data_IF_050655035842
#
_entry.id   IF_050655035842
#
_cell.length_a   1.000
_cell.length_b   1.000
_cell.length_c   1.000
_cell.angle_alpha   90.00
_cell.angle_beta   90.00
_cell.angle_gamma   90.00
#
_symmetry.space_group_name_H-M   'P 1'
#
loop_
_entity.id
_entity.type
_entity.pdbx_description
1 polymer ?
#
# COMPACT_ATOMS: atom_id res chain seq x y z
N UNK A 1 7.83 -7.92 -15.29
CA UNK A 1 7.44 -7.68 -13.86
C UNK A 1 6.97 -6.28 -13.82
N UNK A 2 5.46 -5.89 -13.64
CA UNK A 2 4.79 -5.00 -13.15
C UNK A 2 5.65 -3.88 -11.91
N UNK A 3 5.46 -4.65 -10.70
CA UNK A 3 5.53 -4.58 -9.32
C UNK A 3 6.76 -4.90 -9.04
N UNK A 4 6.98 -4.56 -7.64
CA UNK A 4 8.58 -5.33 -7.17
C UNK A 4 8.48 -7.09 -7.07
N UNK A 5 9.49 -7.79 -7.26
CA UNK A 5 9.31 -9.03 -6.80
C UNK A 5 9.09 -9.49 -5.35
N UNK A 6 8.55 -10.28 -4.67
CA UNK A 6 8.59 -10.78 -3.36
C UNK A 6 9.55 -11.36 -2.72
N UNK A 7 9.57 -10.69 -1.18
CA UNK A 7 10.66 -10.92 -0.55
C UNK A 7 10.69 -12.60 -0.41
N UNK A 8 11.82 -13.04 -0.19
CA UNK A 8 11.79 -14.66 0.15
C UNK A 8 11.17 -15.15 1.16
N UNK A 9 10.98 -14.46 2.23
CA UNK A 9 9.91 -14.69 3.34
C UNK A 9 8.34 -14.36 2.99
N UNK A 10 8.24 -14.03 1.65
CA UNK A 10 6.85 -13.54 1.25
C UNK A 10 6.34 -15.04 0.31
N UNK A 11 7.62 -15.69 -0.19
CA UNK A 11 7.18 -16.65 -1.03
C UNK A 11 7.44 -17.77 -0.03
N UNK A 12 7.84 -17.69 0.91
CA UNK A 12 7.84 -19.28 2.13
C UNK A 12 6.70 -18.64 2.47
N UNK A 13 5.85 -17.78 3.12
CA UNK A 13 4.13 -17.93 3.48
C UNK A 13 3.59 -18.15 2.71
N UNK A 14 3.56 -17.65 1.33
CA UNK A 14 2.94 -18.14 0.31
C UNK A 14 3.26 -19.55 -1.12
N UNK A 15 4.04 -20.00 -0.29
CA UNK A 15 4.47 -21.57 -0.97
C UNK A 15 3.37 -22.37 -1.43
N UNK A 16 2.00 -22.05 -0.78
CA UNK A 16 0.59 -23.18 -1.20
C UNK A 16 0.34 -22.59 -2.68
N UNK A 17 0.27 -21.27 -2.49
CA UNK A 17 -0.16 -20.30 -3.62
C UNK A 17 0.90 -20.35 -4.94
N UNK A 18 1.78 -20.26 -4.47
CA UNK A 18 3.19 -20.61 -5.49
C UNK A 18 3.03 -22.00 -6.23
N UNK A 19 3.12 -22.87 -5.52
CA UNK A 19 2.98 -24.24 -5.96
C UNK A 19 1.52 -24.25 -6.93
N UNK A 20 0.48 -24.16 -6.37
CA UNK A 20 -0.89 -24.14 -7.13
C UNK A 20 -0.81 -23.35 -8.58
N UNK A 21 0.11 -22.10 -8.31
CA UNK A 21 0.39 -21.49 -9.99
C UNK A 21 1.01 -21.98 -10.82
N UNK A 22 2.23 -22.64 -10.13
CA UNK A 22 2.99 -23.45 -11.02
C UNK A 22 1.93 -24.83 -11.63
N UNK A 23 1.37 -25.34 -10.84
CA UNK A 23 0.35 -26.53 -11.44
C UNK A 23 -0.73 -25.51 -12.58
N UNK A 24 -1.28 -24.89 -12.10
CA UNK A 24 -2.12 -23.89 -13.49
C UNK A 24 -1.35 -23.86 -14.51
N UNK A 25 -0.02 -23.86 -14.14
CA UNK A 25 0.89 -23.81 -16.21
C UNK A 25 1.00 -24.99 -16.10
N UNK A 26 0.69 -26.30 -15.61
CA UNK A 26 0.69 -27.51 -15.83
C UNK A 26 2.58 -27.68 -15.73
N UNK A 27 3.16 -27.47 -14.45
CA UNK A 27 4.52 -27.53 -14.35
C UNK A 27 4.19 -28.20 -13.07
N UNK A 28 5.22 -29.43 -12.87
CA UNK A 28 5.22 -30.34 -11.79
C UNK A 28 6.53 -30.34 -10.60
N UNK A 29 6.37 -30.76 -9.72
CA UNK A 29 7.63 -30.47 -9.03
C UNK A 29 9.26 -30.92 -9.74
N UNK A 30 8.72 -32.13 -10.83
CA UNK A 30 10.34 -32.57 -10.92
C UNK A 30 10.83 -31.78 -12.07
N UNK A 31 9.64 -31.11 -13.21
CA UNK A 31 9.80 -29.84 -13.95
C UNK A 31 10.56 -28.55 -13.55
N UNK A 32 9.51 -28.35 -12.19
CA UNK A 32 10.77 -27.18 -11.53
C UNK A 32 11.96 -27.10 -11.58
N UNK A 33 12.52 -28.43 -10.51
CA UNK A 33 13.42 -28.89 -10.43
C UNK A 33 14.59 -28.65 -11.58
N UNK A 34 14.07 -29.34 -12.81
CA UNK A 34 14.92 -29.04 -13.84
C UNK A 34 15.06 -27.81 -14.40
N UNK A 35 13.95 -26.70 -13.98
CA UNK A 35 13.94 -25.59 -14.41
C UNK A 35 14.83 -24.56 -14.35
N UNK A 36 14.99 -24.88 -12.52
CA UNK A 36 16.02 -23.92 -11.71
C UNK A 36 17.53 -24.59 -12.08
N UNK A 37 17.65 -26.23 -12.82
CA UNK A 37 18.94 -26.48 -12.82
C UNK A 37 19.25 -26.04 -14.14
N UNK A 38 18.25 -26.68 -15.51
CA UNK A 38 18.94 -26.14 -16.81
C UNK A 38 18.47 -24.58 -17.16
N UNK A 39 17.23 -24.12 -16.78
CA UNK A 39 16.89 -22.87 -17.31
C UNK A 39 16.58 -21.95 -16.39
N UNK A 40 17.77 -21.39 -15.57
CA UNK A 40 17.35 -20.65 -13.96
C UNK A 40 17.04 -19.17 -14.63
N UNK A 41 17.11 -18.89 -15.85
CA UNK A 41 16.23 -17.50 -16.32
C UNK A 41 14.54 -17.76 -15.97
N UNK A 42 14.41 -19.09 -16.43
CA UNK A 42 12.91 -19.48 -16.52
C UNK A 42 12.74 -19.44 -15.13
N UNK A 43 13.07 -19.53 -13.82
CA UNK A 43 12.63 -19.91 -13.00
C UNK A 43 12.70 -18.44 -12.35
N UNK A 44 13.52 -17.10 -12.45
CA UNK A 44 13.39 -15.71 -12.35
C UNK A 44 12.07 -15.60 -13.04
N UNK A 45 12.11 -15.99 -13.96
CA UNK A 45 10.32 -15.00 -14.63
C UNK A 45 9.42 -14.89 -14.08
N UNK A 46 9.45 -16.69 -13.88
CA UNK A 46 8.14 -17.79 -13.27
C UNK A 46 8.21 -16.83 -11.57
N UNK A 47 9.08 -16.69 -11.17
CA UNK A 47 9.15 -15.74 -9.93
C UNK A 47 8.50 -14.31 -9.94
N UNK A 48 8.84 -13.56 -11.08
CA UNK A 48 8.13 -12.61 -11.60
C UNK A 48 6.93 -12.29 -11.59
N UNK A 49 6.46 -13.60 -12.37
CA UNK A 49 5.02 -13.45 -12.94
C UNK A 49 4.33 -13.90 -11.74
N UNK A 50 4.56 -14.90 -10.82
CA UNK A 50 3.67 -14.76 -9.55
C UNK A 50 3.45 -13.26 -8.68
N UNK A 51 4.99 -13.02 -8.73
CA UNK A 51 4.99 -11.76 -7.68
C UNK A 51 3.63 -10.40 -8.21
N UNK A 52 3.94 -10.43 -9.53
CA UNK A 52 2.91 -9.50 -10.31
C UNK A 52 1.71 -9.85 -9.75
N UNK A 53 1.06 -11.07 -9.94
CA UNK A 53 -0.14 -12.00 -9.65
C UNK A 53 -0.93 -11.78 -8.71
N UNK A 54 0.21 -11.62 -7.19
CA UNK A 54 0.02 -11.60 -5.76
C UNK A 54 -0.40 -10.14 -5.50
N UNK A 55 0.48 -9.43 -6.16
CA UNK A 55 0.49 -7.84 -6.23
C UNK A 55 -0.73 -7.56 -6.78
N UNK A 56 -0.97 -7.78 -8.02
CA UNK A 56 -2.72 -7.41 -8.48
C UNK A 56 -3.70 -7.39 -7.60
N UNK A 57 -4.00 -8.84 -6.96
CA UNK A 57 -4.86 -9.26 -6.50
C UNK A 57 -4.83 -8.71 -4.84
N UNK A 58 -3.48 -8.38 -4.41
CA UNK A 58 -3.43 -7.00 -3.75
C UNK A 58 -4.05 -6.06 -3.59
N UNK A 59 -3.42 -4.82 -4.09
CA UNK A 59 -3.63 -3.84 -5.10
C UNK A 59 -5.48 -3.59 -5.53
N UNK A 60 -6.00 -4.46 -6.19
CA UNK A 60 -7.49 -4.50 -6.71
C UNK A 60 -8.24 -4.39 -5.62
N UNK A 61 -7.94 -4.67 -4.10
CA UNK A 61 -8.98 -4.61 -2.94
C UNK A 61 -8.26 -3.47 -1.97
N UNK A 62 -7.42 -2.93 -2.63
CA UNK A 62 -7.34 -1.25 -1.21
C UNK A 62 -8.15 -0.61 -1.87
N UNK A 63 -8.68 -0.25 -0.73
CA UNK A 63 -9.36 1.06 -0.38
C UNK A 63 -9.34 2.02 0.42
N UNK A 64 -8.31 1.98 1.27
CA UNK A 64 -7.47 2.96 2.16
C UNK A 64 -5.65 2.93 1.91
N UNK A 65 -5.03 3.57 2.15
CA UNK A 65 -3.75 4.02 2.66
C UNK A 65 -3.79 4.66 3.48
N UNK A 66 -2.48 4.90 4.36
CA UNK A 66 -2.00 5.71 5.29
C UNK A 66 -0.34 5.95 5.23
N UNK A 67 -0.14 6.83 5.52
CA UNK A 67 1.26 7.64 5.01
C UNK A 67 2.19 8.31 6.08
N UNK A 68 2.42 7.83 7.36
CA UNK A 68 2.95 8.92 8.53
C UNK A 68 4.36 9.07 8.42
N UNK A 69 4.71 10.27 8.54
CA UNK A 69 6.17 10.75 8.97
C UNK A 69 5.53 11.93 10.13
N UNK A 70 6.87 12.12 11.16
CA UNK A 70 7.15 13.12 11.94
C UNK A 70 6.24 13.54 12.23
N UNK A 71 5.77 14.91 11.23
CA UNK A 71 5.21 16.33 11.57
C UNK A 71 3.70 16.11 10.42
N UNK A 72 3.68 14.98 9.51
CA UNK A 72 2.81 15.12 8.73
C UNK A 72 2.22 13.36 8.61
N UNK A 73 0.60 13.59 8.04
CA UNK A 73 -0.24 12.85 7.96
C UNK A 73 -0.75 12.78 6.76
N UNK A 74 -1.31 11.64 5.67
CA UNK A 74 -1.66 11.71 4.56
C UNK A 74 -2.28 10.04 4.37
N UNK A 75 -3.72 10.74 4.41
CA UNK A 75 -4.47 9.50 4.72
C UNK A 75 -6.02 9.57 2.99
N UNK A 76 -5.59 8.12 2.70
CA UNK A 76 -6.29 8.01 1.16
C UNK A 76 -7.26 7.51 1.12
N UNK A 77 -8.54 7.45 0.37
CA UNK A 77 -9.41 6.80 0.06
C UNK A 77 -9.53 6.72 -1.61
N UNK A 78 -9.21 5.41 -1.58
CA UNK A 78 -9.01 5.00 -3.12
C UNK A 78 -10.40 3.83 -3.62
N UNK A 79 -11.52 4.57 -4.36
CA UNK A 79 -12.20 4.27 -4.94
C UNK A 79 -11.78 3.50 -6.74
N UNK A 80 -13.12 3.10 -7.58
CA UNK A 80 -12.83 2.92 -8.91
C UNK A 80 -12.55 4.15 -9.80
N UNK A 81 -13.21 5.59 -9.28
CA UNK A 81 -13.04 6.72 -10.40
C UNK A 81 -11.95 7.38 -9.61
N UNK A 82 -12.04 7.71 -8.23
CA UNK A 82 -11.10 8.81 -7.55
C UNK A 82 -10.48 8.23 -6.46
N UNK A 83 -9.54 8.91 -6.15
CA UNK A 83 -8.58 9.10 -4.92
C UNK A 83 -8.80 10.17 -4.06
N UNK A 84 -9.14 10.47 -3.27
CA UNK A 84 -9.29 11.23 -1.87
C UNK A 84 -8.25 11.11 -0.80
N UNK A 85 -7.66 12.10 -0.69
CA UNK A 85 -6.49 12.52 0.19
C UNK A 85 -6.89 13.89 1.34
N UNK A 86 -6.69 13.46 2.47
CA UNK A 86 -6.68 13.90 3.50
C UNK A 86 -5.52 13.99 4.06
N UNK A 87 -4.63 15.39 3.84
CA UNK A 87 -3.29 15.25 4.41
C UNK A 87 -3.64 16.31 5.71
N UNK A 88 -2.63 16.06 6.85
CA UNK A 88 -2.33 16.86 8.22
C UNK A 88 -1.39 16.96 8.31
N UNK A 89 -0.87 18.00 8.45
CA UNK A 89 0.34 18.95 8.88
C UNK A 89 0.68 19.58 10.15
N UNK A 90 1.59 19.28 11.01
CA UNK A 90 1.67 19.96 12.19
C UNK A 90 2.63 21.12 11.82
N UNK A 91 2.96 22.39 11.93
CA UNK A 91 3.81 23.30 11.48
C UNK A 91 4.52 23.09 13.51
N UNK A 92 4.66 22.78 13.97
CA UNK A 92 5.72 22.64 15.15
C UNK A 92 6.57 21.11 15.06
N UNK A 93 7.68 21.42 15.19
CA UNK A 93 8.88 20.39 14.68
C UNK A 93 9.07 19.76 16.72
N UNK A 94 8.84 20.10 17.69
CA UNK A 94 8.66 19.33 18.91
C UNK A 94 7.96 18.30 18.96
N UNK A 95 6.95 18.49 17.98
CA UNK A 95 5.68 17.15 18.30
C UNK A 95 5.82 16.08 16.90
N UNK A 96 6.06 15.04 17.45
CA UNK A 96 6.35 13.81 16.59
C UNK A 96 4.77 13.00 16.93
N UNK A 97 4.48 12.87 15.54
CA UNK A 97 2.64 12.46 15.40
C UNK A 97 2.47 10.80 15.35
N UNK A 98 4.10 10.07 15.31
CA UNK A 98 4.01 8.56 15.25
C UNK A 98 4.61 8.43 16.46
N UNK A 99 5.09 8.99 17.37
CA UNK A 99 4.83 8.69 18.83
C UNK A 99 3.46 8.74 19.09
N UNK A 100 3.02 7.95 19.85
CA UNK A 100 1.85 7.91 21.28
C UNK A 100 1.81 9.34 21.38
N UNK A 101 2.55 10.00 22.25
CA UNK A 101 2.44 11.27 22.79
C UNK A 101 1.91 11.98 21.77
N UNK A 102 2.85 12.53 20.80
CA UNK A 102 2.70 13.56 20.26
C UNK A 102 1.17 13.02 18.91
N UNK A 103 0.70 11.83 19.03
CA UNK A 103 -0.19 11.50 18.52
C UNK A 103 -1.67 12.26 19.42
N UNK A 104 -1.46 11.79 20.45
CA UNK A 104 -2.44 12.63 21.45
C UNK A 104 -2.61 13.94 21.64
N UNK A 105 -1.58 14.75 21.43
CA UNK A 105 -1.34 16.28 21.27
C UNK A 105 -1.80 16.20 20.21
N UNK A 106 -1.86 15.48 18.79
CA UNK A 106 -2.80 16.37 17.66
C UNK A 106 -4.16 16.30 18.04
N UNK A 107 -4.25 14.70 17.76
CA UNK A 107 -6.15 14.38 18.61
C UNK A 107 -6.87 15.77 19.37
N UNK A 108 -5.44 16.41 20.89
CA UNK A 108 -6.69 17.19 21.18
C UNK A 108 -6.22 18.80 20.90
N UNK A 109 -5.57 18.76 19.79
CA UNK A 109 -5.15 20.25 19.67
C UNK A 109 -5.85 20.72 17.80
N UNK A 110 -6.55 19.44 17.35
CA UNK A 110 -6.84 19.52 16.02
C UNK A 110 -7.46 20.90 15.11
N UNK A 111 -7.81 22.00 16.07
CA UNK A 111 -8.51 23.28 15.89
C UNK A 111 -7.29 24.47 16.09
N UNK A 112 -6.12 24.09 16.05
CA UNK A 112 -5.08 24.71 17.02
C UNK A 112 -4.56 25.32 15.64
N UNK A 113 -3.62 26.44 15.64
CA UNK A 113 -3.30 27.52 14.37
C UNK A 113 -1.99 26.68 13.86
N UNK A 114 -0.96 25.66 14.65
CA UNK A 114 -0.16 25.29 14.07
C UNK A 114 -0.39 23.44 13.07
N UNK A 115 -2.00 22.97 13.08
CA UNK A 115 -2.65 22.09 12.60
C UNK A 115 -2.77 22.66 11.10
N UNK A 116 -2.67 22.61 10.40
CA UNK A 116 -3.00 22.64 8.88
C UNK A 116 -3.80 21.40 8.48
N UNK A 117 -4.87 21.52 8.09
CA UNK A 117 -5.17 20.46 6.97
C UNK A 117 -5.83 20.67 5.29
N UNK A 118 -5.47 19.70 4.85
CA UNK A 118 -5.40 19.61 3.13
C UNK A 118 -6.08 18.76 2.58
N UNK A 119 -7.00 18.75 1.62
CA UNK A 119 -7.81 18.02 0.94
C UNK A 119 -7.59 17.74 -0.07
N UNK A 120 -7.90 17.04 -1.03
CA UNK A 120 -7.36 16.76 -2.60
C UNK A 120 -8.37 15.68 -3.12
N UNK A 121 -8.70 15.57 -4.56
CA UNK A 121 -9.45 14.48 -5.36
C UNK A 121 -8.36 14.68 -6.07
N UNK A 122 -8.32 13.43 -6.89
CA UNK A 122 -7.70 12.77 -8.26
C UNK A 122 -7.98 11.63 -8.77
N UNK A 123 -8.85 12.39 -10.27
CA UNK A 123 -9.65 11.14 -10.68
C UNK A 123 -8.17 9.98 -10.47
N UNK A 124 -8.66 8.97 -10.78
CA UNK A 124 -8.00 7.41 -11.12
C UNK A 124 -7.14 7.32 -12.26
N UNK A 125 -6.44 7.13 -12.74
CA UNK A 125 -5.54 6.85 -13.86
C UNK A 125 -5.92 5.49 -14.96
N UNK A 126 -5.47 5.26 -15.96
CA UNK A 126 -5.82 4.01 -16.37
C UNK A 126 -5.41 3.01 -15.81
N UNK A 127 -4.44 2.97 -14.98
CA UNK A 127 -3.60 2.18 -14.12
C UNK A 127 -3.50 2.15 -12.82
N UNK A 128 -4.67 1.99 -12.14
CA UNK A 128 -5.60 2.06 -10.91
C UNK A 128 -4.16 1.46 -9.57
N UNK A 129 -3.72 0.42 -10.36
CA UNK A 129 -3.02 -0.19 -9.15
C UNK A 129 -1.30 -0.01 -9.22
N UNK A 130 -0.71 0.76 -10.88
CA UNK A 130 0.56 1.46 -10.34
C UNK A 130 0.56 2.61 -9.35
N UNK A 131 -0.75 3.49 -9.21
CA UNK A 131 -0.52 4.71 -8.46
C UNK A 131 -0.78 4.16 -7.05
N UNK A 132 -1.42 3.20 -6.74
CA UNK A 132 -1.81 2.93 -5.46
C UNK A 132 0.21 2.22 -5.24
N UNK A 133 0.35 1.47 -5.77
CA UNK A 133 1.87 0.59 -5.39
C UNK A 133 2.98 1.53 -5.58
N UNK A 134 2.49 3.16 -6.34
CA UNK A 134 3.47 4.46 -5.80
C UNK A 134 3.70 4.49 -4.83
N UNK A 135 2.43 5.00 -4.27
CA UNK A 135 2.09 5.03 -2.31
C UNK A 135 2.81 4.22 -1.36
N UNK A 136 2.58 3.14 -1.88
CA UNK A 136 2.64 1.84 -0.70
C UNK A 136 4.51 2.00 -1.19
N UNK A 137 5.04 2.15 -2.18
CA UNK A 137 6.38 2.16 -1.92
C UNK A 137 7.12 3.34 -1.81
N UNK A 138 6.36 4.29 -1.56
CA UNK A 138 6.38 5.84 -0.29
C UNK A 138 6.25 5.30 0.42
N UNK A 139 5.92 4.03 1.49
CA UNK A 139 5.76 3.89 2.60
C UNK A 139 4.12 4.09 3.26
N UNK A 140 3.49 4.55 2.39
CA UNK A 140 2.15 3.95 2.77
C UNK A 140 1.53 2.30 2.82
N UNK A 141 0.70 2.53 3.87
CA UNK A 141 0.73 1.14 4.63
C UNK A 141 -1.01 0.77 4.43
N UNK A 142 -1.52 -0.24 3.99
CA UNK A 142 -2.69 -0.37 3.64
C UNK A 142 -3.68 -0.72 5.14
N UNK A 143 -4.54 0.00 5.40
CA UNK A 143 -5.82 0.45 7.05
C UNK A 143 -7.06 -0.34 6.26
N UNK A 144 -7.79 -0.09 7.44
CA UNK A 144 -9.25 -0.16 7.20
C UNK A 144 -10.01 1.48 7.05
N UNK A 145 -9.16 2.30 7.13
CA UNK A 145 -9.44 3.89 6.75
C UNK A 145 -10.27 4.57 7.87
N UNK A 146 -10.15 4.03 9.04
CA UNK A 146 -10.81 4.16 10.27
C UNK A 146 -10.18 6.09 10.41
N UNK A 147 -9.03 6.54 10.24
CA UNK A 147 -8.41 7.96 10.35
C UNK A 147 -9.24 8.54 9.15
N UNK A 148 -9.13 7.89 8.19
CA UNK A 148 -9.86 9.18 6.82
C UNK A 148 -10.86 9.19 7.44
N UNK A 149 -12.04 8.20 7.09
CA UNK A 149 -13.47 8.39 7.73
C UNK A 149 -13.50 9.62 8.93
N UNK A 150 -12.83 9.57 9.76
CA UNK A 150 -13.07 10.13 11.05
C UNK A 150 -12.50 12.29 10.55
N UNK A 151 -11.47 12.02 9.86
CA UNK A 151 -11.20 14.09 9.11
C UNK A 151 -11.85 13.84 7.95
N UNK A 152 -12.60 12.88 7.17
CA UNK A 152 -13.50 13.71 5.99
C UNK A 152 -14.55 14.14 6.97
N UNK A 153 -15.10 13.70 7.53
CA UNK A 153 -16.66 13.64 8.76
C UNK A 153 -16.09 14.91 9.19
N UNK A 154 -14.92 15.18 9.55
CA UNK A 154 -14.78 16.85 9.84
C UNK A 154 -14.71 17.61 9.07
N UNK A 155 -14.02 17.34 8.27
CA UNK A 155 -14.05 18.62 6.81
C UNK A 155 -15.44 18.61 6.34
N UNK A 156 -16.10 17.91 5.93
CA UNK A 156 -17.43 17.63 5.02
C UNK A 156 -18.26 18.08 6.38
N UNK A 157 -18.93 18.27 7.44
CA UNK A 157 -19.27 18.92 8.41
C UNK A 157 -18.79 20.18 9.48
N UNK A 158 -17.98 20.49 8.44
CA UNK A 158 -17.46 22.06 8.76
C UNK A 158 -18.45 23.50 7.75
#
# INVERSE_FOLDING_TARGET
MKYNRLSKEQFEELHQEFINFLASQSITADEWDDIKRDTPKLAEDELDVFSDLIWEGVLEKVTYLEHFSKHQMYLFNITMAEIKLVAVKVENEAIDITTREGYQWLQSNLLDDAVNLYTSTKAVSEDRNKDIFALIKQGAVITKGKLFEYFNDMVENN
#
